data_IF_653462860223
#
_entry.id   IF_653462860223
#
_cell.length_a   1.000
_cell.length_b   1.000
_cell.length_c   1.000
_cell.angle_alpha   90.00
_cell.angle_beta   90.00
_cell.angle_gamma   90.00
#
_symmetry.space_group_name_H-M   'P 1'
#
loop_
_entity.id
_entity.type
_entity.pdbx_description
1 polymer ?
#
# COMPACT_ATOMS: atom_id res chain seq x y z
N UNK A 1 11.98 66.16 -87.05
CA UNK A 1 11.55 64.90 -86.67
C UNK A 1 12.18 64.33 -85.42
N UNK A 2 11.10 64.62 -84.80
CA UNK A 2 9.59 64.00 -84.33
C UNK A 2 9.88 62.37 -83.57
N UNK A 3 9.94 62.23 -82.21
CA UNK A 3 9.47 61.04 -81.62
C UNK A 3 10.46 60.33 -81.01
N UNK A 4 10.23 59.49 -79.48
CA UNK A 4 9.87 60.42 -77.98
C UNK A 4 9.79 61.10 -77.05
N UNK A 5 9.47 61.76 -76.27
CA UNK A 5 10.11 61.66 -74.88
C UNK A 5 8.71 60.26 -74.24
N UNK A 6 10.03 59.24 -73.56
CA UNK A 6 9.42 58.45 -72.43
C UNK A 6 8.45 59.28 -71.14
N UNK A 7 7.13 59.44 -71.30
CA UNK A 7 6.41 60.12 -70.19
C UNK A 7 6.47 58.57 -68.95
N UNK A 8 7.31 58.55 -68.23
CA UNK A 8 7.15 57.65 -66.88
C UNK A 8 6.21 57.82 -66.62
N UNK A 9 5.02 57.03 -66.34
CA UNK A 9 3.69 56.81 -65.65
C UNK A 9 3.26 57.91 -64.69
N UNK A 10 1.97 58.61 -64.77
CA UNK A 10 1.25 59.08 -63.39
C UNK A 10 1.64 58.25 -62.25
N UNK A 11 1.38 56.53 -62.75
CA UNK A 11 1.49 55.84 -61.36
C UNK A 11 2.89 55.72 -60.48
N UNK A 12 4.09 56.09 -61.65
CA UNK A 12 5.36 55.80 -60.83
C UNK A 12 6.00 56.57 -59.73
N UNK A 13 4.88 58.29 -59.86
CA UNK A 13 4.61 59.01 -58.65
C UNK A 13 3.70 59.14 -57.71
N UNK A 14 2.68 58.16 -58.24
CA UNK A 14 1.87 57.71 -57.18
C UNK A 14 1.99 56.50 -56.01
N UNK A 15 3.34 55.79 -56.84
CA UNK A 15 3.35 54.53 -55.93
C UNK A 15 4.36 54.33 -54.67
N UNK A 16 4.70 55.94 -54.45
CA UNK A 16 6.08 56.23 -53.50
C UNK A 16 5.22 57.11 -52.25
N UNK A 17 4.05 57.06 -51.94
CA UNK A 17 3.20 57.37 -51.05
C UNK A 17 2.65 56.90 -50.14
N UNK A 18 2.96 55.55 -49.99
CA UNK A 18 2.44 54.21 -48.53
C UNK A 18 3.26 54.29 -47.64
N UNK A 19 3.25 55.05 -46.69
CA UNK A 19 3.61 54.00 -45.24
C UNK A 19 5.10 55.08 -44.57
N UNK A 20 5.55 56.45 -45.14
CA UNK A 20 6.36 57.22 -44.06
C UNK A 20 5.09 57.40 -42.58
N UNK A 21 4.83 57.15 -41.89
CA UNK A 21 4.69 58.05 -40.77
C UNK A 21 4.94 59.36 -40.50
N UNK A 22 3.97 60.61 -40.10
CA UNK A 22 4.72 61.76 -40.55
C UNK A 22 4.86 62.33 -39.08
N UNK A 23 5.48 63.56 -38.60
CA UNK A 23 5.66 64.33 -37.27
C UNK A 23 3.97 64.62 -37.24
N UNK A 24 3.59 64.99 -38.10
CA UNK A 24 1.95 65.90 -38.85
C UNK A 24 1.07 64.27 -38.19
N UNK A 25 0.94 63.03 -38.72
CA UNK A 25 0.36 62.23 -38.75
C UNK A 25 0.24 61.94 -36.58
N UNK A 26 1.55 62.26 -36.14
CA UNK A 26 1.48 61.98 -34.91
C UNK A 26 1.02 63.18 -33.71
N UNK A 27 1.23 64.08 -34.54
CA UNK A 27 0.14 65.46 -33.72
C UNK A 27 -0.91 65.52 -33.97
N UNK A 28 -1.30 65.14 -35.32
CA UNK A 28 -3.01 64.65 -35.32
C UNK A 28 -3.53 63.96 -34.60
N UNK A 29 -3.02 62.53 -34.30
CA UNK A 29 -3.30 61.73 -33.29
C UNK A 29 -3.46 62.20 -31.40
N UNK A 30 -2.40 63.06 -31.35
CA UNK A 30 -2.50 63.50 -30.24
C UNK A 30 -3.37 64.11 -29.90
N UNK A 31 -3.98 65.13 -30.92
CA UNK A 31 -4.99 66.45 -30.78
C UNK A 31 -6.44 65.56 -30.52
N UNK A 32 -6.74 64.51 -31.58
CA UNK A 32 -7.66 63.80 -31.71
C UNK A 32 -8.36 63.05 -29.95
N UNK A 33 -6.91 62.71 -29.81
CA UNK A 33 -6.92 61.86 -28.25
C UNK A 33 -6.99 63.14 -26.78
N UNK A 34 -7.10 64.29 -27.42
CA UNK A 34 -6.89 65.97 -26.35
C UNK A 34 -5.98 65.63 -25.61
N UNK A 35 -4.57 65.78 -26.49
CA UNK A 35 -3.31 65.72 -25.90
C UNK A 35 -2.05 66.17 -27.27
N UNK A 36 -1.10 66.26 -26.72
CA UNK A 36 -0.07 67.19 -27.56
C UNK A 36 1.34 65.99 -27.88
N UNK A 37 1.67 65.93 -29.01
CA UNK A 37 2.80 65.29 -29.67
C UNK A 37 4.07 66.63 -28.99
N UNK A 38 4.79 66.60 -27.67
CA UNK A 38 6.24 67.59 -27.74
C UNK A 38 7.27 67.37 -28.52
N UNK A 39 7.36 66.05 -29.29
CA UNK A 39 8.89 66.32 -30.15
C UNK A 39 8.48 66.72 -31.88
N UNK A 40 9.71 67.63 -31.59
CA UNK A 40 10.12 68.23 -32.94
C UNK A 40 10.26 67.63 -33.88
N UNK A 41 10.90 66.43 -34.13
CA UNK A 41 11.05 65.53 -35.35
C UNK A 41 10.84 63.92 -35.02
N UNK A 42 10.22 63.43 -36.21
CA UNK A 42 10.14 62.08 -36.05
C UNK A 42 11.39 61.72 -37.35
N UNK A 43 11.76 60.38 -36.81
CA UNK A 43 12.45 59.50 -37.64
C UNK A 43 12.36 58.08 -38.15
N UNK A 44 11.60 57.25 -37.22
CA UNK A 44 11.11 56.23 -37.80
C UNK A 44 10.47 55.47 -36.45
N UNK A 45 8.99 54.68 -37.06
CA UNK A 45 8.04 53.98 -36.14
C UNK A 45 8.92 53.58 -34.60
N UNK A 46 10.42 53.45 -34.38
CA UNK A 46 10.45 52.99 -33.26
C UNK A 46 11.08 53.79 -32.67
N UNK A 47 11.70 54.81 -32.70
CA UNK A 47 12.04 56.53 -32.11
C UNK A 47 10.94 56.59 -31.30
N UNK A 48 11.10 56.76 -29.76
CA UNK A 48 10.05 57.09 -28.59
C UNK A 48 9.86 58.72 -28.89
N UNK A 49 8.49 59.08 -29.35
CA UNK A 49 8.18 60.10 -28.72
C UNK A 49 7.58 60.86 -27.99
N UNK A 50 7.77 62.05 -26.89
CA UNK A 50 7.00 62.73 -26.34
C UNK A 50 5.65 63.24 -26.38
N UNK A 51 5.03 62.62 -25.60
CA UNK A 51 3.66 62.82 -25.59
C UNK A 51 3.25 63.68 -24.17
N UNK A 52 1.85 64.56 -24.62
CA UNK A 52 1.04 65.25 -23.13
C UNK A 52 0.03 64.53 -23.46
N UNK A 53 -1.12 64.18 -22.42
CA UNK A 53 -2.83 63.96 -22.09
C UNK A 53 -2.97 65.16 -21.63
N UNK A 54 -4.78 65.32 -22.06
CA UNK A 54 -5.51 66.38 -21.03
C UNK A 54 -5.33 66.65 -19.93
N UNK A 55 -4.96 65.36 -19.03
CA UNK A 55 -4.50 65.27 -17.69
C UNK A 55 -3.15 66.23 -17.58
N UNK A 56 -2.17 66.42 -18.49
CA UNK A 56 -1.00 67.23 -18.56
C UNK A 56 0.24 66.00 -18.05
N UNK A 57 -0.10 64.73 -17.82
CA UNK A 57 0.67 63.91 -17.55
C UNK A 57 1.68 63.54 -18.76
N UNK A 58 2.81 63.89 -19.03
CA UNK A 58 4.04 63.58 -19.97
C UNK A 58 4.58 61.74 -20.14
N UNK A 59 4.66 61.52 -21.07
CA UNK A 59 5.53 60.24 -21.50
C UNK A 59 6.42 60.04 -22.47
N UNK A 60 6.70 59.13 -22.24
CA UNK A 60 7.90 58.92 -23.87
C UNK A 60 6.84 57.21 -24.29
N UNK A 61 6.69 57.31 -25.36
CA UNK A 61 6.34 56.41 -25.99
C UNK A 61 6.40 56.26 -27.89
N UNK A 62 6.35 54.90 -28.26
CA UNK A 62 6.87 55.04 -30.00
C UNK A 62 5.58 55.27 -30.45
N UNK A 63 5.65 56.18 -31.76
CA UNK A 63 4.09 56.15 -32.61
C UNK A 63 3.44 55.28 -32.90
N UNK A 64 4.32 53.65 -33.01
CA UNK A 64 3.19 52.49 -33.17
C UNK A 64 2.58 52.14 -32.12
N UNK A 65 3.30 52.12 -30.70
CA UNK A 65 2.00 51.64 -29.66
C UNK A 65 0.72 52.53 -29.42
N UNK A 66 1.45 54.02 -29.59
CA UNK A 66 0.40 54.83 -29.31
C UNK A 66 -0.46 54.90 -30.66
N UNK A 67 -0.70 54.64 -31.94
CA UNK A 67 -1.54 54.43 -32.93
C UNK A 67 -2.22 53.10 -32.39
N UNK A 68 -1.54 51.46 -32.09
CA UNK A 68 -2.48 50.83 -31.66
C UNK A 68 -3.10 50.75 -30.58
N UNK A 69 -3.12 51.70 -29.75
CA UNK A 69 -4.29 52.16 -28.09
C UNK A 69 -3.95 51.91 -27.01
N UNK A 70 -2.27 52.10 -27.11
CA UNK A 70 -1.91 52.72 -25.41
C UNK A 70 -1.72 54.48 -25.59
N UNK A 71 -2.48 55.48 -24.54
CA UNK A 71 -2.29 56.40 -24.42
C UNK A 71 -1.45 56.78 -23.71
N UNK A 72 -1.88 57.40 -22.27
CA UNK A 72 -1.35 57.63 -20.87
C UNK A 72 -1.17 56.65 -20.17
N UNK A 73 -0.22 56.48 -19.88
CA UNK A 73 -0.24 55.21 -18.83
C UNK A 73 -0.39 55.63 -17.08
N UNK A 74 -0.36 56.91 -16.79
CA UNK A 74 -0.91 57.21 -15.59
C UNK A 74 -2.06 57.86 -15.96
N UNK A 75 -3.08 58.37 -16.29
CA UNK A 75 -4.70 58.44 -16.72
C UNK A 75 -5.28 56.54 -16.79
N UNK A 76 -4.21 55.67 -17.54
CA UNK A 76 -4.72 54.52 -17.52
C UNK A 76 -4.74 53.81 -16.03
N UNK A 77 -3.36 53.88 -15.22
CA UNK A 77 -3.39 53.53 -13.61
C UNK A 77 -3.87 54.48 -12.77
N UNK A 78 -4.87 55.43 -13.09
CA UNK A 78 -5.66 55.98 -12.47
C UNK A 78 -7.07 55.61 -12.55
N UNK A 79 -7.71 55.29 -13.41
CA UNK A 79 -8.72 54.24 -14.24
C UNK A 79 -9.00 52.95 -13.56
N UNK A 80 -7.91 52.50 -13.11
CA UNK A 80 -7.54 51.26 -12.39
C UNK A 80 -7.97 51.34 -10.87
N UNK A 81 -7.66 52.11 -10.51
CA UNK A 81 -8.01 52.56 -9.19
C UNK A 81 -9.16 52.27 -8.76
N UNK A 82 -9.49 51.54 -7.71
CA UNK A 82 -10.69 50.55 -6.98
C UNK A 82 -11.15 51.11 -5.57
N UNK A 83 -11.93 51.64 -5.24
CA UNK A 83 -12.37 52.05 -4.38
C UNK A 83 -12.81 51.32 -3.20
N UNK A 84 -12.27 51.60 -2.12
CA UNK A 84 -12.56 50.66 -0.51
C UNK A 84 -13.61 50.20 -0.13
N UNK A 85 -14.81 51.08 -0.56
CA UNK A 85 -15.91 50.00 -0.45
C UNK A 85 -16.50 49.15 -1.74
N UNK A 86 -16.10 49.55 -2.56
CA UNK A 86 -15.98 48.25 -4.10
C UNK A 86 -15.57 47.19 -2.93
N UNK A 87 -13.91 47.19 -2.46
CA UNK A 87 -13.51 45.85 -2.57
C UNK A 87 -14.07 45.28 -0.63
N UNK A 88 -14.30 46.17 0.06
CA UNK A 88 -15.45 45.34 0.94
C UNK A 88 -16.71 45.02 0.94
N UNK A 89 -17.47 45.69 -0.24
CA UNK A 89 -18.47 44.98 -0.45
C UNK A 89 -18.16 43.39 -1.10
N UNK A 90 -16.77 43.04 -2.08
CA UNK A 90 -16.64 41.91 -2.09
C UNK A 90 -15.95 41.27 -1.63
N UNK A 91 -15.77 41.46 -0.53
CA UNK A 91 -14.87 40.72 1.09
C UNK A 91 -16.70 40.24 1.46
N UNK A 92 -17.46 40.91 1.50
CA UNK A 92 -19.09 40.50 2.52
C UNK A 92 -19.59 39.84 1.51
N UNK A 93 -19.70 39.92 0.39
CA UNK A 93 -20.20 38.48 -0.81
C UNK A 93 -19.69 37.27 -0.68
N UNK A 94 -18.44 37.66 -0.23
CA UNK A 94 -17.57 36.09 -0.34
C UNK A 94 -17.74 35.65 1.13
N UNK A 95 -18.79 36.34 2.45
CA UNK A 95 -18.86 36.36 3.73
C UNK A 95 -17.44 36.61 4.64
N UNK A 96 -16.86 37.35 4.05
CA UNK A 96 -15.59 37.67 4.69
C UNK A 96 -15.34 39.12 4.91
N UNK A 97 -14.21 39.51 5.21
CA UNK A 97 -14.03 40.96 5.78
C UNK A 97 -12.59 41.25 4.96
N UNK A 98 -12.51 42.54 4.24
CA UNK A 98 -11.21 43.28 3.91
C UNK A 98 -10.43 43.91 5.27
N UNK A 99 -9.44 43.31 5.85
CA UNK A 99 -8.54 44.10 6.51
C UNK A 99 -7.22 45.24 6.28
N UNK A 100 -7.39 45.00 4.73
CA UNK A 100 -6.34 46.51 4.53
C UNK A 100 -7.61 47.66 4.53
N UNK A 101 -6.86 49.23 5.64
CA UNK A 101 -7.31 49.99 5.40
C UNK A 101 -7.18 51.10 4.60
N UNK A 102 -6.08 50.89 3.97
CA UNK A 102 -5.82 51.86 3.18
C UNK A 102 -6.13 51.78 1.30
N UNK A 103 -6.30 52.77 0.73
CA UNK A 103 -6.33 52.73 -1.31
C UNK A 103 -4.77 52.49 -1.29
N UNK A 104 -4.56 51.42 -1.80
CA UNK A 104 -3.26 50.78 -2.17
C UNK A 104 -3.21 50.50 -3.33
N UNK A 105 -1.89 51.03 -4.59
CA UNK A 105 -1.94 50.84 -5.80
C UNK A 105 -2.64 49.42 -6.13
N UNK A 106 -2.91 49.49 -7.78
CA UNK A 106 -3.87 48.43 -8.11
C UNK A 106 -3.00 46.98 -8.15
N UNK A 107 -1.50 47.00 -8.20
CA UNK A 107 -0.83 45.82 -7.94
C UNK A 107 -0.14 45.12 -6.58
N UNK A 108 -0.90 46.11 -5.54
CA UNK A 108 -0.58 45.43 -4.32
C UNK A 108 -1.67 44.68 -3.64
N UNK A 109 -0.94 43.51 -2.63
CA UNK A 109 -1.75 42.69 -2.17
C UNK A 109 -2.49 43.80 -0.73
N UNK A 110 -3.80 43.38 -1.22
CA UNK A 110 -4.88 43.38 0.12
C UNK A 110 -4.65 41.77 1.21
N UNK A 111 -5.14 42.81 2.54
CA UNK A 111 -5.21 41.83 3.39
C UNK A 111 -6.80 41.38 3.83
N UNK A 112 -7.37 40.09 3.35
CA UNK A 112 -8.69 39.77 3.47
C UNK A 112 -8.72 38.74 4.63
N UNK A 113 -9.97 38.36 5.30
CA UNK A 113 -10.14 37.62 5.98
C UNK A 113 -11.11 36.56 5.61
N UNK A 114 -11.74 35.29 5.77
CA UNK A 114 -12.71 34.21 5.17
C UNK A 114 -13.67 34.18 6.51
N UNK A 115 -14.96 33.78 6.37
CA UNK A 115 -15.85 33.17 7.60
C UNK A 115 -14.79 32.29 8.52
N UNK A 116 -13.60 31.71 8.36
CA UNK A 116 -13.51 30.56 8.49
C UNK A 116 -12.08 31.25 9.45
N UNK A 117 -12.07 32.18 9.50
CA UNK A 117 -11.04 33.26 10.03
C UNK A 117 -9.29 33.07 9.57
N UNK A 118 -9.24 32.44 8.71
CA UNK A 118 -8.05 32.47 7.85
C UNK A 118 -8.07 33.93 7.44
N UNK A 119 -6.74 34.18 6.87
CA UNK A 119 -6.23 35.33 7.06
C UNK A 119 -5.19 35.25 5.65
N UNK A 120 -4.96 36.24 4.79
CA UNK A 120 -4.24 36.18 3.76
C UNK A 120 -4.28 37.45 2.79
N UNK A 121 -2.87 37.20 2.13
CA UNK A 121 -2.48 38.75 1.11
C UNK A 121 -2.89 38.13 -0.28
N UNK A 122 -3.84 39.17 -0.87
CA UNK A 122 -4.24 38.57 -2.24
C UNK A 122 -4.45 39.70 -3.38
N UNK A 123 -4.77 40.01 -4.57
CA UNK A 123 -4.57 41.26 -4.96
C UNK A 123 -6.45 41.25 -5.53
N UNK A 124 -7.12 42.45 -5.28
CA UNK A 124 -8.65 42.28 -5.92
C UNK A 124 -8.82 41.25 -7.22
N UNK A 125 -7.95 41.64 -8.35
CA UNK A 125 -7.94 40.75 -9.19
C UNK A 125 -7.94 38.90 -8.69
N UNK A 126 -6.94 38.86 -7.99
CA UNK A 126 -7.57 37.20 -7.70
C UNK A 126 -8.86 36.77 -7.09
N UNK A 127 -8.82 37.55 -6.24
CA UNK A 127 -10.41 37.68 -5.70
C UNK A 127 -11.60 37.21 -6.11
N UNK A 128 -11.92 37.96 -7.57
CA UNK A 128 -13.04 38.29 -8.63
C UNK A 128 -12.48 36.61 -9.30
N UNK A 129 -11.50 36.98 -9.49
CA UNK A 129 -11.21 35.47 -10.37
C UNK A 129 -11.57 34.03 -9.37
N UNK A 130 -12.12 34.11 -8.36
CA UNK A 130 -12.46 32.83 -7.71
C UNK A 130 -11.50 32.43 -6.79
N UNK A 131 -10.28 32.96 -6.48
CA UNK A 131 -9.65 32.28 -5.53
C UNK A 131 -9.43 32.93 -4.29
N UNK A 132 -10.59 32.79 -3.68
CA UNK A 132 -11.08 33.14 -2.32
C UNK A 132 -9.66 32.80 -1.12
N UNK A 133 -10.04 31.75 -0.93
CA UNK A 133 -9.18 31.38 -0.07
C UNK A 133 -8.48 30.25 -0.04
N UNK A 134 -7.52 30.14 0.14
CA UNK A 134 -6.31 28.77 -0.35
C UNK A 134 -6.96 27.92 0.45
N UNK A 135 -6.65 28.41 2.01
CA UNK A 135 -6.79 27.35 3.02
C UNK A 135 -7.84 26.94 2.78
N UNK A 136 -9.02 27.79 3.02
CA UNK A 136 -10.56 26.82 2.88
C UNK A 136 -10.78 25.69 2.01
N UNK A 137 -10.10 26.42 0.47
CA UNK A 137 -9.97 25.45 -0.77
C UNK A 137 -9.00 23.76 -0.20
N UNK A 138 -7.84 24.45 0.24
CA UNK A 138 -6.99 22.86 0.71
C UNK A 138 -7.74 22.11 1.98
N UNK A 139 -8.65 22.48 2.78
CA UNK A 139 -9.52 22.23 4.13
C UNK A 139 -10.39 21.56 3.00
N UNK A 140 -11.27 21.52 2.03
CA UNK A 140 -12.27 21.26 1.29
C UNK A 140 -11.64 20.09 0.81
N UNK A 141 -10.67 20.11 0.05
CA UNK A 141 -10.03 18.67 -0.31
C UNK A 141 -9.59 17.54 0.30
N UNK A 142 -8.72 17.97 1.85
CA UNK A 142 -8.31 17.12 2.48
C UNK A 142 -8.74 16.23 3.21
N UNK A 143 -10.27 16.56 3.65
CA UNK A 143 -11.28 15.80 4.46
C UNK A 143 -11.45 16.77 5.61
N UNK A 144 -12.23 17.00 6.34
CA UNK A 144 -12.19 17.87 7.50
C UNK A 144 -12.42 16.47 8.79
N UNK A 145 -12.52 17.24 9.94
CA UNK A 145 -12.58 15.88 11.19
C UNK A 145 -14.04 15.75 11.35
N UNK A 146 -14.87 16.32 10.92
CA UNK A 146 -16.44 16.08 10.42
C UNK A 146 -16.61 14.51 9.59
N UNK A 147 -16.22 14.63 8.82
CA UNK A 147 -15.94 13.42 7.89
C UNK A 147 -14.98 11.91 8.70
N UNK A 148 -14.14 12.29 9.25
CA UNK A 148 -13.78 11.53 10.30
C UNK A 148 -14.46 10.90 10.83
N UNK A 149 -15.35 11.71 11.61
CA UNK A 149 -16.70 11.55 12.53
C UNK A 149 -18.21 10.66 12.09
N UNK A 150 -17.91 11.31 10.90
CA UNK A 150 -19.21 10.33 9.96
C UNK A 150 -18.71 9.49 9.83
N UNK A 151 -17.31 8.86 9.57
CA UNK A 151 -16.78 7.73 9.08
C UNK A 151 -16.61 6.64 10.07
N UNK A 152 -16.76 7.55 11.36
CA UNK A 152 -16.40 6.19 12.33
C UNK A 152 -18.09 5.80 12.92
N UNK A 153 -18.85 6.51 12.90
CA UNK A 153 -20.41 6.41 12.55
C UNK A 153 -20.63 5.35 11.92
N UNK A 154 -20.33 5.95 10.33
CA UNK A 154 -20.92 4.81 9.53
C UNK A 154 -20.14 2.87 9.60
N UNK A 155 -19.64 3.24 10.56
CA UNK A 155 -18.44 1.94 10.67
C UNK A 155 -18.70 1.26 11.90
N UNK A 156 -19.77 2.16 13.11
CA UNK A 156 -20.63 1.78 13.68
C UNK A 156 -19.69 2.18 15.32
N UNK A 157 -18.77 3.38 15.44
CA UNK A 157 -18.09 3.47 16.00
C UNK A 157 -17.85 5.35 16.54
N UNK A 158 -16.76 5.61 17.05
CA UNK A 158 -16.32 6.76 16.96
C UNK A 158 -15.12 7.21 17.05
N UNK A 159 -14.88 8.51 16.58
CA UNK A 159 -13.53 8.94 16.51
C UNK A 159 -13.59 10.11 17.44
N UNK A 160 -12.50 9.69 18.32
CA UNK A 160 -12.34 11.03 19.47
C UNK A 160 -11.44 11.64 19.38
N UNK A 161 -10.71 11.75 17.81
CA UNK A 161 -9.96 12.95 17.74
C UNK A 161 -11.00 14.25 17.50
N UNK A 162 -10.45 15.60 17.89
CA UNK A 162 -11.05 16.86 17.61
C UNK A 162 -10.74 17.38 16.57
N UNK A 163 -9.41 16.95 15.84
CA UNK A 163 -8.27 18.28 15.39
C UNK A 163 -8.14 16.94 13.66
N UNK A 164 -8.16 17.49 12.44
CA UNK A 164 -8.02 16.58 11.59
C UNK A 164 -6.46 17.14 10.68
N UNK A 165 -5.71 17.15 11.00
CA UNK A 165 -4.14 17.79 10.14
C UNK A 165 -3.46 17.45 8.97
N UNK A 166 -3.94 15.79 8.62
CA UNK A 166 -3.47 15.60 7.51
C UNK A 166 -3.91 13.97 7.34
N UNK A 167 -3.73 13.28 5.58
CA UNK A 167 -4.25 11.90 5.64
C UNK A 167 -3.37 10.78 6.31
N UNK A 168 -2.41 11.13 6.84
CA UNK A 168 -0.49 10.50 7.21
C UNK A 168 -1.09 10.47 8.62
N UNK A 169 -1.38 11.18 9.34
CA UNK A 169 -1.75 11.43 10.78
C UNK A 169 -2.70 10.31 11.49
N UNK A 170 -2.05 9.74 12.38
CA UNK A 170 -2.89 8.97 13.16
C UNK A 170 -4.09 9.84 14.40
N UNK A 171 -5.21 9.48 13.86
CA UNK A 171 -6.26 9.43 14.73
C UNK A 171 -6.60 8.42 15.78
N UNK A 172 -7.50 8.87 16.69
CA UNK A 172 -8.02 7.91 17.55
C UNK A 172 -9.48 7.41 17.34
N UNK A 173 -9.57 6.09 17.30
CA UNK A 173 -10.81 5.73 17.02
C UNK A 173 -11.20 4.56 18.67
N UNK A 174 -12.46 4.24 18.44
CA UNK A 174 -12.97 3.95 18.60
C UNK A 174 -14.42 2.56 18.06
N UNK A 175 -14.88 1.38 18.61
CA UNK A 175 -15.46 0.73 17.88
C UNK A 175 -16.75 0.51 18.87
N UNK A 176 -17.74 -0.12 18.05
CA UNK A 176 -19.22 -0.29 18.89
C UNK A 176 -18.80 -1.03 20.50
N UNK A 177 -17.98 -2.24 20.39
CA UNK A 177 -17.34 -2.71 21.69
C UNK A 177 -17.02 -2.24 22.60
N UNK A 178 -16.34 -1.21 22.40
CA UNK A 178 -15.10 -0.07 23.07
C UNK A 178 -14.14 -0.37 23.20
N UNK A 179 -13.25 -1.12 21.90
CA UNK A 179 -11.51 -1.10 21.82
C UNK A 179 -11.48 0.24 21.12
N UNK A 180 -10.00 0.82 21.93
CA UNK A 180 -9.73 2.22 21.43
C UNK A 180 -8.35 1.66 20.84
N UNK A 181 -7.97 2.58 19.59
CA UNK A 181 -6.74 2.25 18.96
C UNK A 181 -6.43 3.64 18.14
N UNK A 182 -5.40 3.74 18.04
CA UNK A 182 -5.14 4.70 16.90
C UNK A 182 -4.39 4.34 15.36
N UNK A 183 -4.85 5.14 14.36
CA UNK A 183 -4.90 4.64 12.97
C UNK A 183 -4.95 5.56 12.17
N UNK A 184 -4.39 5.73 10.95
CA UNK A 184 -4.57 6.56 9.64
C UNK A 184 -6.13 6.10 9.41
N UNK A 185 -6.63 7.63 8.62
CA UNK A 185 -8.17 7.40 8.21
C UNK A 185 -7.68 6.31 7.05
N UNK A 186 -7.44 6.47 6.27
CA UNK A 186 -7.29 5.49 4.67
C UNK A 186 -6.85 3.79 5.25
N UNK A 187 -6.57 4.07 6.41
CA UNK A 187 -6.18 2.03 7.09
C UNK A 187 -7.66 2.35 7.52
N UNK A 188 -8.68 2.97 8.37
CA UNK A 188 -9.28 3.12 8.72
C UNK A 188 -10.80 2.55 7.89
N UNK A 189 -10.74 3.25 6.67
CA UNK A 189 -11.80 2.66 6.01
C UNK A 189 -11.87 1.23 5.33
N UNK A 190 -10.29 1.18 4.80
CA UNK A 190 -10.09 -0.42 4.22
C UNK A 190 -10.37 -1.53 6.02
N UNK A 191 -9.97 -1.34 6.95
CA UNK A 191 -9.77 -2.05 8.10
C UNK A 191 -10.16 -1.28 9.00
N UNK A 192 -11.01 -1.56 10.26
CA UNK A 192 -12.06 -1.04 11.19
C UNK A 192 -11.11 -1.23 12.50
N UNK A 193 -11.45 -1.90 13.53
CA UNK A 193 -11.16 -2.34 14.55
C UNK A 193 -10.28 -3.57 14.29
N UNK A 194 -8.80 -3.66 14.75
CA UNK A 194 -7.53 -4.80 14.44
C UNK A 194 -8.55 -5.90 15.83
N UNK A 195 -8.55 -5.76 16.67
CA UNK A 195 -8.71 -6.45 18.20
C UNK A 195 -10.42 -7.22 17.40
N UNK A 196 -11.20 -6.72 17.02
CA UNK A 196 -12.46 -7.01 16.47
C UNK A 196 -12.27 -8.05 14.99
N UNK A 197 -11.22 -7.26 14.12
CA UNK A 197 -10.72 -8.23 13.56
C UNK A 197 -10.11 -9.34 14.12
N UNK A 198 -9.33 -9.67 15.03
CA UNK A 198 -8.70 -10.79 15.36
C UNK A 198 -9.00 -11.60 16.26
N UNK A 199 -10.47 -10.98 16.69
CA UNK A 199 -11.85 -12.29 17.91
C UNK A 199 -12.45 -12.54 16.46
N UNK A 200 -12.47 -11.98 15.70
CA UNK A 200 -13.59 -12.62 14.73
C UNK A 200 -12.29 -13.95 13.88
N UNK A 201 -11.32 -13.79 13.87
CA UNK A 201 -10.13 -14.73 13.48
C UNK A 201 -9.73 -15.80 13.88
N UNK A 202 -10.14 -15.86 15.83
CA UNK A 202 -9.98 -16.59 16.18
C UNK A 202 -10.95 -17.75 16.18
N UNK A 203 -10.04 -19.11 16.03
CA UNK A 203 -10.77 -20.51 15.75
C UNK A 203 -11.28 -20.55 17.34
N UNK A 204 -12.70 -20.13 17.61
CA UNK A 204 -13.89 -20.30 18.71
C UNK A 204 -13.13 -21.80 19.61
N UNK A 205 -13.29 -21.35 21.09
CA UNK A 205 -13.13 -22.92 21.82
C UNK A 205 -13.83 -24.00 21.27
N UNK A 206 -15.02 -23.87 20.51
CA UNK A 206 -15.96 -24.43 19.76
C UNK A 206 -15.05 -25.75 18.69
N UNK A 207 -14.62 -25.12 17.70
CA UNK A 207 -13.44 -25.78 17.22
C UNK A 207 -12.50 -26.16 18.04
N UNK A 208 -12.23 -26.31 18.86
CA UNK A 208 -11.04 -27.29 19.64
C UNK A 208 -11.81 -28.69 20.14
N UNK A 209 -13.31 -28.12 20.57
CA UNK A 209 -14.11 -29.30 21.32
C UNK A 209 -14.43 -29.91 20.11
N UNK A 210 -14.77 -29.34 18.60
CA UNK A 210 -15.14 -29.72 18.01
C UNK A 210 -14.30 -31.06 17.10
N UNK A 211 -12.56 -30.87 16.91
CA UNK A 211 -11.31 -31.28 17.02
C UNK A 211 -10.93 -32.92 18.12
N UNK A 212 -11.42 -32.19 19.20
CA UNK A 212 -11.55 -33.22 20.33
C UNK A 212 -12.67 -34.86 19.97
N UNK A 213 -13.64 -33.78 20.17
CA UNK A 213 -15.14 -34.89 19.19
C UNK A 213 -14.47 -35.91 18.09
N UNK A 214 -13.96 -35.58 17.19
CA UNK A 214 -13.35 -35.89 15.68
C UNK A 214 -12.25 -36.96 15.99
N UNK A 215 -11.46 -37.06 17.38
CA UNK A 215 -10.72 -37.91 17.84
C UNK A 215 -11.43 -38.92 18.86
N UNK A 216 -12.77 -38.72 19.22
CA UNK A 216 -13.23 -39.69 20.03
C UNK A 216 -12.76 -39.42 21.95
N UNK A 217 -12.44 -37.81 21.94
CA UNK A 217 -12.29 -36.90 23.00
C UNK A 217 -13.41 -36.04 23.48
N UNK A 218 -12.71 -35.66 24.38
CA UNK A 218 -13.19 -34.08 24.75
C UNK A 218 -12.10 -33.05 25.07
N UNK A 219 -12.30 -31.37 24.80
CA UNK A 219 -11.74 -30.49 24.92
C UNK A 219 -12.15 -29.95 26.36
N UNK A 220 -11.78 -30.01 27.25
CA UNK A 220 -12.62 -29.42 29.26
C UNK A 220 -12.25 -28.19 28.81
N UNK A 221 -11.42 -27.43 28.43
CA UNK A 221 -11.23 -26.11 28.86
C UNK A 221 -12.57 -25.14 28.16
N UNK A 222 -13.05 -23.92 28.34
CA UNK A 222 -14.17 -23.78 28.34
C UNK A 222 -13.91 -22.49 27.20
N UNK A 223 -12.86 -21.67 27.47
CA UNK A 223 -11.72 -20.29 26.66
C UNK A 223 -10.50 -20.54 25.96
N UNK A 224 -10.99 -20.32 25.09
CA UNK A 224 -9.52 -20.44 23.72
C UNK A 224 -9.36 -18.97 23.69
N UNK A 225 -7.63 -18.78 24.31
CA UNK A 225 -7.16 -17.06 23.76
C UNK A 225 -6.23 -17.29 22.54
N UNK A 226 -5.10 -18.18 22.41
CA UNK A 226 -4.56 -18.76 20.93
C UNK A 226 -3.90 -19.62 21.43
N UNK A 227 -3.48 -19.87 19.62
CA UNK A 227 -2.57 -21.30 19.40
C UNK A 227 -1.70 -22.08 20.46
N UNK A 228 -0.93 -21.08 21.45
CA UNK A 228 0.35 -20.62 21.94
C UNK A 228 -0.15 -21.34 23.39
N UNK A 229 -1.07 -20.67 24.08
CA UNK A 229 -1.81 -21.29 25.65
C UNK A 229 -2.56 -22.74 25.77
N UNK A 230 -1.94 -23.26 26.58
CA UNK A 230 -2.62 -24.70 26.83
C UNK A 230 -4.24 -24.94 26.67
N UNK A 231 -4.63 -25.82 26.08
CA UNK A 231 -5.95 -26.40 26.59
C UNK A 231 -5.89 -27.45 27.65
N UNK A 232 -6.80 -28.09 28.15
CA UNK A 232 -6.78 -29.45 28.54
C UNK A 232 -7.68 -29.89 27.96
N UNK A 233 -7.34 -31.21 27.86
CA UNK A 233 -8.28 -32.64 26.80
C UNK A 233 -8.35 -33.40 27.64
N UNK A 234 -8.98 -34.78 26.72
CA UNK A 234 -9.38 -36.01 26.96
C UNK A 234 -9.51 -36.90 26.48
N UNK A 235 -9.00 -37.84 26.45
CA UNK A 235 -9.17 -39.29 25.37
C UNK A 235 -10.25 -39.75 25.55
N UNK A 236 -10.75 -40.57 24.46
CA UNK A 236 -11.89 -42.06 24.97
C UNK A 236 -11.82 -42.67 25.82
N UNK A 237 -10.46 -42.88 26.24
CA UNK A 237 -10.15 -43.63 27.62
C UNK A 237 -10.05 -42.89 28.29
N UNK A 238 -10.50 -42.08 29.07
CA UNK A 238 -10.44 -41.10 29.85
C UNK A 238 -9.33 -40.21 30.51
N UNK A 239 -8.42 -40.86 29.62
CA UNK A 239 -7.11 -39.46 30.25
C UNK A 239 -6.74 -37.87 29.96
N UNK A 240 -6.42 -37.26 30.98
CA UNK A 240 -6.67 -36.65 30.83
C UNK A 240 -5.25 -35.48 30.16
N UNK A 241 -5.14 -34.41 29.98
CA UNK A 241 -3.22 -33.89 29.55
C UNK A 241 -3.71 -32.38 29.41
N UNK A 242 -2.44 -31.48 28.89
CA UNK A 242 -2.05 -30.49 28.89
C UNK A 242 -1.61 -30.15 27.87
N UNK A 243 -2.05 -29.76 26.49
CA UNK A 243 -1.33 -29.20 25.15
C UNK A 243 -1.80 -27.94 24.72
N UNK A 244 -1.02 -27.69 23.81
CA UNK A 244 -1.09 -26.51 22.93
C UNK A 244 -2.29 -26.87 21.79
N UNK A 245 -3.12 -26.35 21.20
CA UNK A 245 -4.12 -26.90 20.22
C UNK A 245 -3.11 -26.62 18.58
N UNK A 246 -2.14 -25.69 18.63
CA UNK A 246 -1.25 -26.40 17.48
C UNK A 246 -0.72 -27.77 17.35
N UNK A 247 -0.14 -28.40 18.70
CA UNK A 247 -0.06 -29.90 18.59
C UNK A 247 -1.04 -30.54 18.25
N UNK A 248 -2.02 -30.78 18.59
CA UNK A 248 -3.55 -31.20 18.33
C UNK A 248 -3.57 -31.06 16.73
N UNK A 249 -3.69 -29.92 16.30
CA UNK A 249 -4.10 -29.63 15.47
C UNK A 249 -2.81 -30.88 14.07
N UNK A 250 -1.87 -30.83 14.72
CA UNK A 250 -0.50 -31.10 13.88
C UNK A 250 -0.80 -32.56 13.87
N UNK A 251 -1.68 -33.22 14.70
CA UNK A 251 -2.03 -34.61 15.08
C UNK A 251 -1.65 -35.86 16.33
N UNK A 252 -1.03 -34.84 17.44
CA UNK A 252 -0.40 -35.02 18.53
C UNK A 252 -2.01 -35.63 19.18
N UNK A 253 -1.61 -36.16 20.41
CA UNK A 253 -3.05 -36.82 20.80
C UNK A 253 -2.72 -36.85 22.36
N UNK A 254 -2.96 -37.89 22.35
CA UNK A 254 -3.23 -38.82 24.02
C UNK A 254 -1.62 -39.37 23.67
N UNK A 255 -1.25 -38.65 25.06
CA UNK A 255 0.53 -39.41 25.23
C UNK A 255 0.52 -41.20 25.90
N UNK A 256 -0.52 -41.41 26.90
CA UNK A 256 -0.45 -42.27 27.00
C UNK A 256 -1.29 -43.92 26.57
N UNK A 257 -2.00 -43.15 25.82
CA UNK A 257 -2.53 -44.64 24.48
C UNK A 257 -1.87 -44.45 23.25
N UNK A 258 -0.63 -43.31 23.32
CA UNK A 258 0.56 -43.78 22.31
C UNK A 258 1.24 -44.31 22.77
N UNK A 259 1.58 -44.73 23.94
CA UNK A 259 2.61 -45.07 24.85
C UNK A 259 2.31 -46.92 24.74
N UNK A 260 1.17 -46.92 25.15
CA UNK A 260 0.38 -48.41 25.21
C UNK A 260 0.31 -48.99 23.71
N UNK A 261 -0.04 -48.22 22.82
CA UNK A 261 0.40 -48.78 21.08
C UNK A 261 1.43 -49.59 21.24
N UNK A 262 2.83 -47.96 21.75
CA UNK A 262 3.91 -49.06 21.87
C UNK A 262 4.28 -50.46 22.41
N UNK A 263 3.85 -50.36 23.49
CA UNK A 263 3.88 -51.49 24.08
C UNK A 263 3.20 -52.68 23.86
N UNK A 264 2.06 -52.30 23.34
CA UNK A 264 1.32 -54.00 22.10
C UNK A 264 2.50 -54.14 21.21
N UNK A 265 2.91 -53.28 20.28
CA UNK A 265 3.86 -53.51 19.26
C UNK A 265 5.12 -54.28 19.82
N UNK A 266 5.63 -54.06 20.61
CA UNK A 266 6.84 -54.54 21.21
C UNK A 266 6.24 -56.14 21.84
N UNK A 267 5.93 -56.44 22.90
CA UNK A 267 4.90 -57.76 23.31
C UNK A 267 4.93 -58.69 21.73
N UNK A 268 4.79 -58.17 20.82
CA UNK A 268 3.90 -59.14 19.67
C UNK A 268 5.71 -59.28 19.06
N UNK A 269 7.01 -58.37 19.09
CA UNK A 269 7.86 -58.24 18.25
C UNK A 269 8.74 -59.84 19.31
N UNK A 270 8.30 -59.93 20.78
CA UNK A 270 9.07 -60.72 21.71
C UNK A 270 8.25 -62.29 21.67
N UNK A 271 6.77 -62.06 21.49
CA UNK A 271 5.87 -63.80 20.71
C UNK A 271 7.12 -63.95 19.08
N UNK A 272 6.83 -62.98 18.75
CA UNK A 272 7.60 -63.57 17.02
C UNK A 272 9.20 -64.26 17.27
N UNK A 273 9.97 -63.97 18.52
CA UNK A 273 11.14 -64.21 18.72
C UNK A 273 11.19 -65.72 19.30
N UNK A 274 10.03 -65.60 20.45
CA UNK A 274 9.88 -66.51 20.87
C UNK A 274 10.03 -67.91 19.90
N UNK A 275 8.86 -67.84 19.08
CA UNK A 275 8.72 -68.48 18.35
C UNK A 275 9.68 -69.12 17.19
N UNK A 276 10.99 -68.61 16.98
CA UNK A 276 11.72 -68.36 16.17
C UNK A 276 13.28 -69.45 17.11
N UNK A 277 12.57 -69.39 18.92
CA UNK A 277 13.38 -69.88 19.97
C UNK A 277 14.55 -68.87 19.95
N UNK A 278 13.93 -67.79 20.33
CA UNK A 278 14.76 -66.76 20.71
C UNK A 278 14.01 -65.58 21.60
N UNK A 279 14.94 -64.61 21.75
CA UNK A 279 14.29 -63.56 22.29
C UNK A 279 14.62 -62.18 22.46
N UNK A 280 13.45 -61.10 22.29
CA UNK A 280 13.67 -59.69 21.78
C UNK A 280 14.26 -58.88 22.68
N UNK A 281 15.65 -58.74 22.44
CA UNK A 281 15.92 -57.98 23.82
C UNK A 281 15.55 -56.16 23.75
N UNK A 282 14.51 -55.70 23.11
CA UNK A 282 14.56 -54.21 23.15
C UNK A 282 13.25 -54.07 23.63
N UNK A 283 13.00 -52.94 24.67
CA UNK A 283 11.86 -52.84 25.08
C UNK A 283 11.01 -51.75 24.43
N UNK A 284 11.18 -51.12 23.28
CA UNK A 284 10.29 -50.63 22.95
C UNK A 284 10.76 -50.79 21.49
N UNK A 285 9.41 -50.29 20.75
CA UNK A 285 8.90 -50.71 19.53
C UNK A 285 8.06 -49.23 18.90
N UNK A 286 9.36 -48.69 18.18
CA UNK A 286 8.77 -47.58 17.54
C UNK A 286 8.06 -47.96 16.00
N UNK A 287 8.46 -48.63 15.11
CA UNK A 287 7.93 -49.02 13.72
C UNK A 287 8.74 -50.02 13.46
N UNK A 288 8.08 -50.81 11.94
CA UNK A 288 8.59 -52.43 11.53
C UNK A 288 10.13 -51.83 10.78
N UNK A 289 10.54 -50.48 10.75
CA UNK A 289 11.85 -50.36 10.05
C UNK A 289 13.09 -49.37 11.17
N UNK A 290 12.59 -49.42 12.33
CA UNK A 290 13.39 -49.24 13.56
C UNK A 290 13.83 -50.39 13.76
N UNK A 291 15.50 -50.45 13.92
CA UNK A 291 15.66 -51.81 14.26
C UNK A 291 15.83 -52.33 15.78
N UNK A 292 15.41 -53.76 15.86
CA UNK A 292 15.36 -54.08 17.36
C UNK A 292 16.76 -55.29 17.47
N UNK A 293 16.97 -55.05 18.72
CA UNK A 293 17.84 -56.19 19.19
C UNK A 293 17.17 -57.43 19.23
N UNK A 294 17.68 -58.68 18.87
CA UNK A 294 17.33 -60.08 18.89
C UNK A 294 18.30 -61.08 19.43
N UNK A 295 18.21 -61.86 19.73
CA UNK A 295 18.93 -63.09 20.45
C UNK A 295 18.27 -64.31 19.96
N UNK A 296 19.13 -65.30 19.47
CA UNK A 296 18.39 -66.74 18.89
C UNK A 296 19.03 -67.46 20.34
N UNK A 297 18.71 -69.38 19.64
CA UNK A 297 18.77 -69.98 20.98
C UNK A 297 20.19 -70.31 21.07
N UNK A 298 21.10 -70.47 19.88
CA UNK A 298 22.61 -70.63 20.35
C UNK A 298 23.31 -69.34 20.93
N UNK A 299 22.55 -67.93 21.34
CA UNK A 299 22.45 -67.19 22.08
C UNK A 299 23.62 -66.06 21.15
N UNK A 300 23.65 -66.10 19.78
CA UNK A 300 24.19 -64.77 19.11
C UNK A 300 23.33 -63.87 18.73
N UNK A 301 23.55 -62.64 19.60
CA UNK A 301 22.60 -61.29 19.83
C UNK A 301 23.28 -60.57 18.38
N UNK A 302 21.92 -60.14 17.07
CA UNK A 302 22.46 -59.08 16.09
C UNK A 302 20.61 -58.17 15.98
N UNK A 303 21.21 -57.44 15.70
CA UNK A 303 20.36 -55.72 14.85
C UNK A 303 19.82 -56.55 13.64
N UNK A 304 18.49 -56.21 13.78
CA UNK A 304 17.43 -56.13 13.07
C UNK A 304 16.65 -56.06 12.80
N UNK A 305 15.60 -55.08 11.38
CA UNK A 305 14.25 -55.18 11.54
C UNK A 305 13.05 -55.74 11.67
N UNK A 306 12.53 -55.03 12.35
CA UNK A 306 10.96 -55.97 12.53
C UNK A 306 10.41 -56.66 11.18
N UNK A 307 10.52 -56.20 10.19
CA UNK A 307 9.84 -56.52 8.58
C UNK A 307 10.64 -57.50 8.31
N UNK A 308 12.07 -57.92 8.59
CA UNK A 308 12.64 -58.23 8.30
C UNK A 308 12.68 -60.15 8.92
N UNK A 309 12.42 -60.50 10.43
CA UNK A 309 12.44 -60.92 10.82
C UNK A 309 10.58 -61.58 10.54
N UNK A 310 9.50 -60.83 10.48
CA UNK A 310 8.11 -61.24 9.89
C UNK A 310 8.38 -61.88 9.00
N UNK A 311 9.02 -61.26 7.56
CA UNK A 311 9.58 -61.85 6.41
C UNK A 311 10.40 -63.18 5.99
N UNK A 312 10.42 -63.91 7.68
CA UNK A 312 11.60 -65.17 7.77
C UNK A 312 12.91 -65.13 7.51
N UNK A 313 13.51 -64.19 7.78
CA UNK A 313 14.46 -63.55 8.20
C UNK A 313 15.09 -63.68 9.50
N UNK A 314 15.98 -64.99 9.97
CA UNK A 314 16.45 -65.03 11.32
C UNK A 314 18.12 -64.38 11.83
N UNK A 315 18.53 -65.43 12.75
CA UNK A 315 20.03 -65.34 12.77
C UNK A 315 20.76 -65.22 11.81
N UNK A 316 21.64 -64.91 11.28
CA UNK A 316 22.54 -64.88 10.36
C UNK A 316 23.68 -65.21 10.53
N UNK A 317 23.88 -65.55 11.74
CA UNK A 317 24.98 -66.96 12.03
C UNK A 317 25.04 -67.81 12.00
N UNK A 318 23.71 -68.25 12.69
CA UNK A 318 22.83 -69.82 12.55
C UNK A 318 22.87 -70.33 10.92
N UNK A 319 22.51 -69.22 9.98
CA UNK A 319 22.18 -69.15 8.69
C UNK A 319 23.76 -69.80 7.75
N UNK A 320 24.40 -68.72 8.43
CA UNK A 320 25.66 -68.81 7.89
C UNK A 320 26.47 -70.62 8.12
N UNK A 321 26.47 -70.56 9.24
CA UNK A 321 27.01 -72.19 10.02
C UNK A 321 26.47 -73.21 8.96
N UNK A 322 25.21 -73.05 9.35
CA UNK A 322 24.33 -73.83 8.86
C UNK A 322 23.92 -74.17 7.01
N UNK A 323 25.07 -73.40 6.21
CA UNK A 323 25.69 -72.97 4.93
C UNK A 323 26.45 -73.86 4.59
N UNK A 324 27.36 -73.49 5.15
CA UNK A 324 28.59 -74.09 5.28
C UNK A 324 28.66 -75.63 5.73
N UNK A 325 28.28 -75.98 6.60
CA UNK A 325 27.63 -77.76 6.96
C UNK A 325 27.36 -78.14 5.50
N UNK A 326 26.10 -77.72 5.24
CA UNK A 326 25.70 -77.99 4.12
C UNK A 326 26.54 -78.42 2.86
N UNK A 327 27.67 -77.34 2.70
CA UNK A 327 28.38 -77.32 1.57
C UNK A 327 29.53 -78.43 1.51
N UNK A 328 29.94 -79.10 3.35
CA UNK A 328 30.95 -79.42 3.69
C UNK A 328 30.27 -80.93 3.61
N UNK A 329 28.97 -81.18 3.58
CA UNK A 329 28.37 -82.48 3.09
C UNK A 329 28.14 -82.64 1.62
N UNK A 330 27.78 -81.96 1.36
CA UNK A 330 27.18 -82.02 -0.66
C UNK A 330 28.87 -81.96 -1.00
N UNK A 331 29.92 -81.33 -0.49
CA UNK A 331 31.08 -82.04 -1.31
C UNK A 331 31.71 -83.22 -0.97
N UNK A 332 31.26 -84.27 -0.01
CA UNK A 332 31.55 -85.18 0.40
C UNK A 332 30.71 -86.60 -0.19
N UNK A 333 29.76 -86.18 -1.52
CA UNK A 333 29.04 -87.15 -2.32
C UNK A 333 29.76 -87.24 -3.35
N UNK A 334 29.97 -88.65 -3.92
CA UNK A 334 30.66 -89.09 -5.05
C UNK A 334 29.83 -89.00 -6.44
N UNK A 335 30.94 -87.92 -7.00
CA UNK A 335 30.13 -87.61 -8.33
C UNK A 335 29.75 -88.70 -9.57
N UNK A 336 28.39 -88.82 -9.56
CA UNK A 336 28.49 -90.17 -10.72
C UNK A 336 28.99 -89.37 -12.03
N UNK A 337 29.92 -90.37 -12.60
CA UNK A 337 30.01 -90.12 -13.80
C UNK A 337 29.36 -90.55 -15.00
N UNK A 338 28.85 -90.45 -15.59
CA UNK A 338 27.75 -90.74 -16.84
C UNK A 338 28.72 -91.15 -17.73
N UNK A 339 29.01 -92.22 -18.36
CA UNK A 339 29.63 -93.19 -19.08
C UNK A 339 28.24 -93.70 -20.29
N UNK A 340 28.14 -93.03 -21.50
CA UNK A 340 27.71 -93.01 -22.63
C UNK A 340 28.22 -94.35 -22.91
N UNK A 341 26.78 -94.99 -23.28
CA UNK A 341 26.85 -96.20 -24.26
C UNK A 341 27.20 -96.12 -25.55
N UNK A 342 28.28 -96.90 -26.21
CA UNK A 342 28.77 -96.52 -27.65
C UNK A 342 27.85 -97.34 -28.34
N UNK A 343 27.45 -97.02 -29.53
CA UNK A 343 26.50 -97.44 -30.32
C UNK A 343 27.27 -97.97 -31.57
N UNK A 344 26.93 -99.08 -31.90
CA UNK A 344 28.00 -99.20 -33.38
C UNK A 344 27.18 -98.77 -34.62
#
# INVERSE_FOLDING_TARGET
MSLPKQLLSPALQALNNQRRLTLDEMQAIARERGGLCLSDSYLNSDTRLQWQCAHLHRWRATPNSVKHGTWCPTCYRDSQRQSLEELQDLAQQKSGKLLSKRTVPYLEKLRWRCAHNHTWQATASQIRAGNWCQQCYYDSMRGNIEAMHALAAAKGGYCLSQTYIDAVTHLQWQCAVGHIWQAKPATVTTSWCPTCSFDRKRLGIEKMQEMARQRGGHCLSETYKNNATRLTWQCAKGHTWQAKPIHVQRGHWCHVCSLEKVRAGISKMQEIAQKHGGVCLSDTYINLISPLNWQCIEGHIWEAKPANIQNGSWCPECRRIGRDLKKKLDAKKPKKRFSQPNLL
#
